data_IF_044450000166
#
_entry.id   IF_044450000166
#
_cell.length_a   1.000
_cell.length_b   1.000
_cell.length_c   1.000
_cell.angle_alpha   90.00
_cell.angle_beta   90.00
_cell.angle_gamma   90.00
#
_symmetry.space_group_name_H-M   'P 1'
#
loop_
_entity.id
_entity.type
_entity.pdbx_description
1 polymer ?
#
# COMPACT_ATOMS: atom_id res chain seq x y z
N UNK A 1 0.70 6.93 -6.18
CA UNK A 1 0.11 6.77 -4.69
C UNK A 1 0.22 5.32 -3.95
N UNK A 2 1.00 4.70 -3.80
CA UNK A 2 1.28 3.59 -3.59
C UNK A 2 2.04 3.32 -2.30
N UNK A 3 1.13 3.07 -0.90
CA UNK A 3 2.33 2.31 0.07
C UNK A 3 2.10 1.02 -0.45
N UNK A 4 2.83 0.29 -0.10
CA UNK A 4 3.30 -1.30 -0.97
C UNK A 4 2.70 -1.72 0.45
N UNK A 5 1.76 -2.50 0.69
CA UNK A 5 1.01 -2.95 1.96
C UNK A 5 1.77 -4.50 1.87
N UNK A 6 2.18 -5.01 2.75
CA UNK A 6 3.55 -6.39 2.90
C UNK A 6 2.10 -6.99 4.24
N UNK A 7 0.81 -7.89 3.93
CA UNK A 7 0.23 -8.55 4.71
C UNK A 7 0.93 -9.94 4.54
N UNK A 8 1.57 -10.36 5.79
CA UNK A 8 1.93 -11.84 5.76
C UNK A 8 0.86 -12.88 5.96
N UNK A 9 0.36 -13.90 5.13
CA UNK A 9 -0.72 -14.57 4.79
C UNK A 9 -0.42 -16.00 4.95
N UNK A 10 -1.32 -17.03 6.18
CA UNK A 10 -1.19 -18.21 6.81
C UNK A 10 -1.77 -18.76 5.06
N UNK A 11 -1.33 -19.68 4.76
CA UNK A 11 -1.11 -21.21 3.11
C UNK A 11 -2.16 -21.40 3.08
N UNK A 12 -3.45 -21.24 3.61
CA UNK A 12 -4.85 -21.54 3.21
C UNK A 12 -5.40 -20.67 2.01
N UNK A 13 -4.73 -21.60 0.32
CA UNK A 13 -4.58 -20.56 -0.89
C UNK A 13 -5.99 -20.49 -1.77
N UNK A 14 -6.91 -21.63 -1.12
CA UNK A 14 -8.13 -21.78 -1.68
C UNK A 14 -9.27 -20.35 -0.99
N UNK A 15 -9.43 -20.25 0.06
CA UNK A 15 -10.13 -19.41 0.79
C UNK A 15 -9.97 -18.21 0.32
N UNK A 16 -8.68 -17.78 0.51
CA UNK A 16 -8.05 -16.20 -0.03
C UNK A 16 -8.39 -15.95 -1.14
N UNK A 17 -9.02 -16.61 -2.52
CA UNK A 17 -9.15 -16.33 -3.38
C UNK A 17 -10.47 -15.87 -3.62
N UNK A 18 -11.64 -16.78 -2.72
CA UNK A 18 -13.05 -16.01 -2.88
C UNK A 18 -12.81 -14.67 -2.30
N UNK A 19 -12.32 -14.50 -0.86
CA UNK A 19 -12.48 -13.26 -0.68
C UNK A 19 -11.65 -11.93 -1.51
N UNK A 20 -10.11 -11.98 -1.90
CA UNK A 20 -9.54 -11.60 -2.95
C UNK A 20 -10.86 -11.33 -4.03
N UNK A 21 -11.18 -12.26 -4.59
CA UNK A 21 -12.44 -11.90 -6.17
C UNK A 21 -13.63 -11.48 -5.27
N UNK A 22 -14.12 -11.07 -3.98
CA UNK A 22 -15.10 -10.38 -3.67
C UNK A 22 -14.96 -9.15 -3.09
N UNK A 23 -13.64 -9.11 -2.60
CA UNK A 23 -13.43 -7.97 -1.97
C UNK A 23 -12.44 -6.99 -3.38
N UNK A 24 -11.90 -7.87 -4.24
CA UNK A 24 -11.69 -6.62 -5.59
C UNK A 24 -12.73 -6.83 -5.65
N UNK A 25 -13.72 -6.54 -6.30
CA UNK A 25 -15.05 -5.95 -6.56
C UNK A 25 -15.58 -5.01 -5.76
N UNK A 26 -15.93 -5.09 -4.16
CA UNK A 26 -16.37 -3.95 -3.81
C UNK A 26 -14.98 -2.87 -3.85
N UNK A 27 -13.73 -3.27 -3.57
CA UNK A 27 -12.40 -2.39 -3.92
C UNK A 27 -12.39 -1.50 -5.42
N UNK A 28 -12.81 -2.33 -6.20
CA UNK A 28 -13.21 -1.83 -7.62
C UNK A 28 -14.36 -0.74 -7.81
N UNK A 29 -15.50 -0.98 -7.15
CA UNK A 29 -16.64 0.03 -6.88
C UNK A 29 -15.91 1.37 -5.89
N UNK A 30 -14.99 1.14 -4.98
CA UNK A 30 -15.01 2.09 -4.30
C UNK A 30 -13.54 3.15 -4.58
N UNK A 31 -12.54 2.31 -5.50
CA UNK A 31 -11.64 3.27 -6.35
C UNK A 31 -12.24 3.92 -7.39
N UNK A 32 -13.33 3.45 -8.45
CA UNK A 32 -13.99 4.70 -8.93
C UNK A 32 -15.36 5.29 -8.62
N UNK A 33 -15.14 5.82 -7.01
CA UNK A 33 -16.03 6.80 -6.74
C UNK A 33 -14.97 8.30 -6.50
N UNK A 34 -15.60 9.28 -7.27
CA UNK A 34 -14.52 10.80 -6.65
C UNK A 34 -14.27 10.20 -5.56
N UNK A 35 -13.13 10.46 -4.81
CA UNK A 35 -12.85 11.30 -3.44
C UNK A 35 -11.75 12.58 -4.03
N UNK A 36 -12.59 13.12 -2.79
CA UNK A 36 -11.77 14.42 -2.34
C UNK A 36 -10.53 13.73 -1.64
N UNK A 37 -9.09 14.31 -2.37
CA UNK A 37 -8.17 13.66 -2.74
C UNK A 37 -7.41 13.63 -0.49
N UNK A 38 -7.69 12.72 0.31
CA UNK A 38 -7.34 12.51 1.91
C UNK A 38 -5.90 13.10 1.97
N UNK A 39 -5.92 14.25 2.70
CA UNK A 39 -5.05 14.99 2.65
C UNK A 39 -4.02 14.59 3.93
N UNK A 40 -4.30 13.13 4.34
CA UNK A 40 -3.46 12.60 5.32
C UNK A 40 -3.12 11.27 5.05
N UNK A 41 -2.11 10.42 4.31
CA UNK A 41 -1.77 9.22 3.74
C UNK A 41 -1.73 7.97 4.82
N UNK A 42 -1.12 8.39 6.30
CA UNK A 42 -1.85 7.47 7.68
C UNK A 42 -2.94 7.04 7.17
N UNK A 43 -4.26 8.01 7.38
CA UNK A 43 -5.76 7.85 7.40
C UNK A 43 -5.83 6.77 6.15
N UNK A 44 -5.83 7.06 4.94
CA UNK A 44 -5.40 6.14 3.85
C UNK A 44 -5.13 4.71 4.26
N UNK A 45 -3.72 4.85 4.69
CA UNK A 45 -3.47 3.28 5.31
C UNK A 45 -4.66 2.53 6.22
N UNK A 46 -5.09 3.04 7.38
CA UNK A 46 -5.61 2.93 8.44
C UNK A 46 -6.61 2.28 7.90
N UNK A 47 -7.35 2.90 6.56
CA UNK A 47 -9.09 2.77 6.16
C UNK A 47 -9.36 1.34 5.42
N UNK A 48 -7.77 0.98 4.91
CA UNK A 48 -7.53 -0.26 4.03
C UNK A 48 -7.45 -1.54 5.11
N UNK A 49 -7.06 -1.28 5.86
CA UNK A 49 -6.46 -2.34 6.86
C UNK A 49 -7.86 -2.12 7.83
N UNK A 50 -8.87 -1.58 8.38
CA UNK A 50 -9.64 -1.69 8.71
C UNK A 50 -10.94 -2.23 7.87
N UNK A 51 -10.88 -2.18 6.79
CA UNK A 51 -11.82 -2.65 5.64
C UNK A 51 -11.13 -4.66 5.50
N UNK A 52 -10.30 -4.68 5.77
CA UNK A 52 -10.07 -5.97 5.71
C UNK A 52 -9.76 -6.99 6.58
N UNK A 53 -9.96 -6.20 7.63
CA UNK A 53 -10.14 -6.59 8.65
C UNK A 53 -11.60 -6.83 9.25
N UNK A 54 -12.42 -6.03 8.71
CA UNK A 54 -13.82 -6.23 9.08
C UNK A 54 -14.60 -7.26 7.98
N UNK A 55 -14.18 -7.21 7.04
CA UNK A 55 -14.47 -7.85 5.94
C UNK A 55 -14.16 -9.60 6.17
N UNK A 56 -12.62 -9.37 6.25
CA UNK A 56 -12.22 -10.74 6.69
C UNK A 56 -12.98 -11.55 7.61
N UNK A 57 -12.92 -10.83 8.91
CA UNK A 57 -13.39 -11.61 9.94
C UNK A 57 -14.88 -11.32 9.67
N UNK A 58 -15.69 -10.80 8.89
CA UNK A 58 -17.08 -11.29 8.43
C UNK A 58 -17.26 -12.50 7.76
N UNK A 59 -16.49 -12.68 7.10
CA UNK A 59 -16.83 -14.02 6.24
C UNK A 59 -15.94 -15.25 6.32
N UNK A 60 -14.88 -14.83 7.47
CA UNK A 60 -13.87 -16.23 7.47
C UNK A 60 -13.88 -16.45 9.50
N UNK A 61 -14.27 -15.11 10.17
CA UNK A 61 -14.78 -15.80 11.94
C UNK A 61 -13.36 -15.76 12.60
N UNK A 62 -12.29 -14.91 11.10
CA UNK A 62 -10.23 -15.52 11.50
C UNK A 62 -10.10 -13.62 11.34
N UNK A 63 -9.40 -13.11 11.79
CA UNK A 63 -8.44 -12.13 11.81
C UNK A 63 -7.28 -12.16 10.56
N UNK A 64 -7.75 -11.56 9.27
CA UNK A 64 -6.48 -11.49 8.23
C UNK A 64 -5.24 -11.67 8.13
N UNK A 65 -4.51 -10.84 9.32
CA UNK A 65 -3.32 -10.68 9.48
C UNK A 65 -2.85 -10.79 10.70
N UNK A 66 -2.17 -11.18 11.64
CA UNK A 66 -1.36 -11.05 13.02
C UNK A 66 -0.60 -9.78 13.07
N UNK A 67 0.09 -9.07 11.72
CA UNK A 67 1.04 -8.30 12.11
C UNK A 67 1.02 -7.18 10.39
N UNK A 68 1.14 -5.71 10.75
CA UNK A 68 1.00 -5.39 9.60
C UNK A 68 2.01 -4.44 9.72
N UNK A 69 2.81 -4.38 8.18
CA UNK A 69 4.20 -3.68 8.69
C UNK A 69 3.99 -2.32 7.74
N UNK A 70 3.67 -1.16 8.32
CA UNK A 70 3.66 0.40 7.34
C UNK A 70 4.90 0.99 7.51
N UNK A 71 5.43 0.98 6.56
CA UNK A 71 6.57 1.57 5.92
C UNK A 71 5.77 3.25 5.77
N UNK A 72 7.39 4.34 5.91
CA UNK A 72 7.63 5.60 5.81
C UNK A 72 6.69 5.82 4.37
N UNK A 73 6.63 6.83 4.39
CA UNK A 73 6.26 7.60 2.61
C UNK A 73 7.56 8.25 2.31
N UNK A 74 8.08 8.03 0.87
CA UNK A 74 9.16 9.08 0.66
C UNK A 74 8.71 10.32 -0.17
N UNK A 75 9.51 11.02 0.10
CA UNK A 75 9.20 12.37 0.08
C UNK A 75 10.59 13.15 -1.13
N UNK A 76 9.62 13.90 -1.38
CA UNK A 76 10.66 14.61 -2.47
C UNK A 76 11.51 16.13 -1.72
N UNK A 77 12.30 16.58 -2.93
CA UNK A 77 13.47 17.69 -2.32
C UNK A 77 12.86 18.56 -1.16
N UNK A 78 11.79 18.83 -1.16
CA UNK A 78 11.34 19.82 -0.82
C UNK A 78 10.15 19.42 0.58
N UNK A 79 10.68 18.33 1.16
CA UNK A 79 9.86 17.51 2.04
C UNK A 79 8.23 16.94 1.78
N UNK A 80 7.76 17.60 0.26
CA UNK A 80 6.46 17.12 0.51
C UNK A 80 6.47 15.88 -0.35
N UNK A 81 5.22 15.11 0.20
CA UNK A 81 4.77 13.47 -0.61
C UNK A 81 5.14 13.26 -2.02
N UNK A 82 5.54 12.64 -1.96
CA UNK A 82 5.73 12.18 -3.70
C UNK A 82 4.34 11.39 -4.14
N UNK A 83 4.09 12.11 -4.97
CA UNK A 83 2.26 11.69 -5.63
C UNK A 83 3.03 11.78 -7.43
N UNK A 84 1.99 10.93 -7.69
CA UNK A 84 1.94 11.00 -9.26
C UNK A 84 0.98 12.44 -9.98
N UNK A 85 -0.28 12.72 -9.17
CA UNK A 85 -1.00 14.09 -9.14
C UNK A 85 -0.18 15.31 -9.19
N UNK A 86 0.79 15.22 -8.34
CA UNK A 86 1.29 16.18 -7.77
C UNK A 86 3.03 16.61 -8.77
N UNK A 87 2.95 15.29 -9.78
CA UNK A 87 4.28 15.45 -10.76
C UNK A 87 5.91 15.65 -9.84
N UNK A 88 5.19 15.26 -8.88
CA UNK A 88 6.84 15.23 -8.20
C UNK A 88 7.65 14.30 -8.09
N UNK A 89 6.85 12.63 -8.88
CA UNK A 89 7.71 11.32 -8.79
C UNK A 89 8.67 11.19 -9.40
N UNK A 90 9.91 10.41 -8.57
CA UNK A 90 11.16 10.26 -9.70
C UNK A 90 10.84 8.55 -10.52
N UNK A 91 11.06 8.65 -11.43
CA UNK A 91 10.83 7.26 -11.79
C UNK A 91 11.88 6.38 -11.66
N UNK A 92 11.81 5.45 -11.17
CA UNK A 92 12.57 4.03 -10.33
C UNK A 92 13.54 4.00 -11.29
N UNK A 93 12.97 3.49 -12.71
CA UNK A 93 14.00 2.73 -13.90
C UNK A 93 15.48 3.91 -14.51
N UNK A 94 14.88 5.19 -14.61
CA UNK A 94 15.95 6.16 -14.54
C UNK A 94 17.05 5.80 -13.31
N UNK A 95 16.85 6.25 -12.51
CA UNK A 95 17.79 5.66 -10.74
C UNK A 95 17.95 4.17 -10.74
N UNK A 96 17.67 3.10 -11.14
CA UNK A 96 18.53 2.00 -11.33
C UNK A 96 19.43 2.50 -12.65
N UNK A 97 19.13 2.79 -13.98
CA UNK A 97 20.27 3.03 -15.60
C UNK A 97 21.27 4.04 -14.46
N UNK A 98 21.42 4.89 -13.04
CA UNK A 98 22.09 5.96 -13.39
C UNK A 98 22.73 4.99 -11.87
N UNK A 99 22.31 4.83 -10.82
CA UNK A 99 22.73 4.34 -9.72
C UNK A 99 23.02 3.21 -9.47
N UNK A 100 22.65 1.99 -10.07
CA UNK A 100 22.48 0.90 -9.68
C UNK A 100 21.19 0.31 -9.25
N UNK A 101 20.75 -0.96 -9.40
CA UNK A 101 19.41 -1.43 -8.34
C UNK A 101 19.50 -1.19 -7.09
N UNK A 102 20.89 -1.70 -6.67
CA UNK A 102 21.56 -2.26 -5.33
C UNK A 102 21.45 -0.75 -4.34
N UNK A 103 22.17 -0.15 -4.84
CA UNK A 103 21.98 1.30 -4.46
C UNK A 103 20.46 1.65 -3.98
N UNK A 104 20.08 1.92 -5.00
CA UNK A 104 18.17 2.38 -4.78
C UNK A 104 17.74 1.33 -3.72
N UNK A 105 17.75 0.00 -3.60
CA UNK A 105 17.28 -0.83 -2.21
C UNK A 105 17.91 -0.01 -0.93
N UNK A 106 19.43 0.10 -1.11
CA UNK A 106 19.80 0.48 0.46
C UNK A 106 19.06 1.72 0.44
N UNK A 107 19.17 2.88 -0.44
CA UNK A 107 18.88 4.05 -0.22
C UNK A 107 17.22 4.24 0.34
N UNK A 108 16.70 3.07 -0.02
CA UNK A 108 14.97 3.06 0.54
C UNK A 108 15.11 2.46 1.68
N UNK A 109 16.06 1.39 2.10
CA UNK A 109 16.16 0.92 3.41
C UNK A 109 16.54 1.63 4.68
N UNK A 110 17.88 2.58 4.25
CA UNK A 110 18.12 3.92 5.55
C UNK A 110 17.88 4.50 5.53
N UNK A 111 16.90 5.30 4.52
CA UNK A 111 15.81 6.48 4.96
C UNK A 111 14.46 6.01 5.05
N UNK A 112 14.21 4.76 6.00
CA UNK A 112 13.21 4.14 6.64
C UNK A 112 12.58 4.42 8.22
N UNK A 113 12.50 6.12 8.35
CA UNK A 113 12.06 6.48 9.76
C UNK A 113 10.78 6.93 9.44
#
# INVERSE_FOLDING_TARGET
MSGVFLASYDEDTEYQLDIIKKLGRFMWEWFHHPKKQNENPKKMCWILVLKMILLGTYFTEQVPFQHVLLHGLIRDKDGKKMSKSLGNGVEPDELIAKYGCDSLRLFLLENNI
#
